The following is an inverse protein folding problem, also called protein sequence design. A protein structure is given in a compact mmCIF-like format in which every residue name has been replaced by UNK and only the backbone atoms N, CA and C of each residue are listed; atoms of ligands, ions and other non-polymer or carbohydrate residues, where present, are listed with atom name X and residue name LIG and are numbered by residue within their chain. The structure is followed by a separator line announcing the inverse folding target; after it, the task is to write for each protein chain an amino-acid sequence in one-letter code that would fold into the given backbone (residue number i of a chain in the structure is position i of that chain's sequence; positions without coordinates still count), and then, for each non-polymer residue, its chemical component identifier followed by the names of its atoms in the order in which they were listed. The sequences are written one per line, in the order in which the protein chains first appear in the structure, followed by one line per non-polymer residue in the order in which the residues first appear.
data_IF_869885119180
#
_entry.id   IF_869885119180
#
_cell.length_a   1.000
_cell.length_b   1.000
_cell.length_c   1.000
_cell.angle_alpha   90.00
_cell.angle_beta   90.00
_cell.angle_gamma   90.00
#
_symmetry.space_group_name_H-M   'P 1'
#
loop_
_entity.id
_entity.type
_entity.pdbx_description
1 polymer ?
#
# COMPACT_ATOMS: atom_id res chain seq x y z
N UNK A 1 -4.08 -18.85 21.35
CA UNK A 1 -3.14 -18.24 20.32
C UNK A 1 -3.56 -17.18 19.00
N UNK A 2 -3.39 -15.88 18.95
CA UNK A 2 -4.10 -15.09 17.97
C UNK A 2 -2.88 -14.72 17.10
N UNK A 3 -3.55 -15.20 15.75
CA UNK A 3 -2.90 -15.34 14.45
C UNK A 3 -2.56 -13.60 14.01
N UNK A 4 -1.34 -13.43 14.62
CA UNK A 4 -1.03 -11.83 13.91
C UNK A 4 -1.16 -12.25 12.47
N UNK A 5 -1.43 -10.86 11.79
CA UNK A 5 -2.12 -11.06 10.44
C UNK A 5 -0.79 -9.55 10.01
N UNK A 6 0.73 -10.29 9.29
CA UNK A 6 1.08 -9.15 9.43
C UNK A 6 0.91 -8.74 7.96
N UNK A 7 0.88 -7.69 7.66
CA UNK A 7 0.48 -6.62 6.41
C UNK A 7 1.55 -7.33 5.40
N UNK A 8 1.27 -7.39 4.34
CA UNK A 8 1.71 -7.96 2.83
C UNK A 8 2.21 -6.91 1.71
N UNK A 9 3.08 -6.07 1.92
CA UNK A 9 3.50 -5.03 1.02
C UNK A 9 3.52 -5.65 -0.56
N UNK A 10 2.62 -4.84 -1.42
CA UNK A 10 3.13 -5.71 -2.55
C UNK A 10 3.86 -4.82 -3.97
N UNK A 11 5.02 -4.90 -4.13
CA UNK A 11 6.20 -4.51 -5.41
C UNK A 11 5.78 -5.60 -6.18
N UNK A 12 5.24 -5.45 -7.18
CA UNK A 12 5.39 -6.44 -8.30
C UNK A 12 6.27 -5.70 -9.05
N UNK A 13 7.53 -6.82 -9.17
CA UNK A 13 8.69 -6.56 -9.93
C UNK A 13 8.45 -7.32 -11.43
N UNK A 14 7.49 -6.78 -12.00
CA UNK A 14 7.26 -7.47 -13.16
C UNK A 14 8.56 -7.11 -14.09
N UNK A 15 9.23 -8.52 -14.32
CA UNK A 15 10.15 -8.94 -15.20
C UNK A 15 9.96 -7.72 -16.65
N UNK A 16 10.85 -6.96 -16.90
CA UNK A 16 11.01 -6.59 -18.26
C UNK A 16 10.30 -7.44 -19.12
N UNK A 17 8.90 -6.93 -19.94
CA UNK A 17 8.53 -7.11 -21.12
C UNK A 17 9.01 -7.12 -22.19
N UNK A 18 10.00 -8.52 -22.77
CA UNK A 18 10.05 -8.34 -24.05
C UNK A 18 9.61 -7.32 -25.55
N UNK A 19 10.17 -6.39 -25.76
CA UNK A 19 9.45 -5.43 -26.70
C UNK A 19 8.77 -6.29 -27.78
N UNK A 20 9.45 -7.21 -28.21
CA UNK A 20 9.13 -7.83 -28.92
C UNK A 20 8.09 -8.53 -30.04
N UNK A 21 7.41 -6.93 -30.05
CA UNK A 21 6.14 -7.13 -31.22
C UNK A 21 5.30 -8.22 -31.38
N UNK A 22 5.09 -9.22 -30.78
CA UNK A 22 4.25 -10.45 -30.85
C UNK A 22 2.96 -10.10 -31.02
N UNK A 23 1.84 -10.86 -31.53
CA UNK A 23 0.65 -10.69 -32.52
C UNK A 23 -0.13 -10.66 -31.06
N UNK A 24 -0.81 -9.97 -30.59
CA UNK A 24 -1.75 -9.35 -29.69
C UNK A 24 -2.81 -10.88 -30.09
N UNK A 25 -2.50 -11.45 -28.69
CA UNK A 25 -3.37 -12.01 -28.16
C UNK A 25 -2.28 -13.89 -27.43
N UNK A 26 -1.04 -13.33 -27.77
CA UNK A 26 -0.35 -14.47 -26.92
C UNK A 26 -0.77 -14.36 -25.80
N UNK A 27 -0.84 -15.51 -24.51
CA UNK A 27 -0.98 -15.30 -23.46
C UNK A 27 0.24 -15.22 -22.96
N UNK A 28 0.62 -13.66 -22.46
CA UNK A 28 1.79 -13.31 -21.59
C UNK A 28 2.13 -14.75 -20.94
N UNK A 29 3.26 -14.91 -21.52
CA UNK A 29 4.28 -16.26 -20.73
C UNK A 29 4.14 -15.77 -18.97
N UNK A 30 3.39 -16.38 -18.00
CA UNK A 30 3.27 -16.31 -16.73
C UNK A 30 4.68 -16.10 -16.26
N UNK A 31 5.16 -14.94 -15.66
CA UNK A 31 6.80 -14.41 -15.06
C UNK A 31 5.87 -14.93 -14.17
N UNK A 32 6.93 -15.84 -13.42
CA UNK A 32 6.07 -16.18 -11.78
C UNK A 32 5.97 -14.36 -10.79
N UNK A 33 5.12 -14.33 -10.21
CA UNK A 33 4.67 -13.10 -9.34
C UNK A 33 5.00 -13.34 -7.73
N UNK A 34 6.36 -12.66 -7.63
CA UNK A 34 7.15 -12.79 -6.51
C UNK A 34 6.53 -12.12 -5.69
N UNK A 35 6.68 -11.99 -3.81
CA UNK A 35 6.04 -10.91 -3.07
C UNK A 35 7.49 -10.56 -2.15
N UNK A 36 7.78 -9.29 -1.81
CA UNK A 36 9.10 -9.31 -1.29
C UNK A 36 7.98 -8.35 -0.31
N UNK A 37 8.21 -8.64 1.26
CA UNK A 37 7.93 -7.65 2.34
C UNK A 37 9.17 -6.50 2.30
N UNK A 38 8.24 -5.42 2.05
CA UNK A 38 9.34 -3.80 2.41
C UNK A 38 9.02 -3.60 3.37
N UNK A 39 7.91 -3.86 4.39
CA UNK A 39 7.52 -2.89 5.84
C UNK A 39 8.88 -1.82 6.33
N UNK A 40 10.44 -2.35 6.52
CA UNK A 40 10.85 -1.89 7.32
C UNK A 40 11.62 -0.72 5.92
N UNK A 41 11.51 -0.75 5.01
CA UNK A 41 11.82 -0.17 3.93
C UNK A 41 11.04 1.02 4.05
N UNK A 42 9.85 1.07 3.88
CA UNK A 42 8.60 2.09 3.77
C UNK A 42 8.40 2.49 4.87
N UNK A 43 9.05 2.25 6.03
CA UNK A 43 8.38 2.78 7.34
C UNK A 43 7.35 2.27 8.20
N UNK A 44 6.83 0.73 7.77
CA UNK A 44 5.53 0.57 8.06
C UNK A 44 6.00 -0.63 8.80
N UNK A 45 7.37 -1.01 9.64
CA UNK A 45 7.71 -2.44 10.61
C UNK A 45 6.94 -1.71 11.74
N UNK A 46 6.12 -2.69 12.25
CA UNK A 46 5.69 -2.67 13.71
C UNK A 46 4.39 -2.28 13.48
N UNK A 47 3.86 -1.51 12.27
CA UNK A 47 1.95 -1.08 12.04
C UNK A 47 1.19 -2.04 12.63
N UNK A 48 0.63 -1.81 13.12
CA UNK A 48 -0.98 -3.03 13.19
C UNK A 48 -2.37 -2.11 13.41
N UNK A 49 -3.07 -2.74 12.98
CA UNK A 49 -4.25 -2.40 13.10
C UNK A 49 -5.47 -3.59 12.68
N UNK A 50 -6.45 -3.72 12.87
CA UNK A 50 -7.54 -4.84 12.18
C UNK A 50 -8.60 -4.37 11.26
N UNK A 51 -8.89 -2.81 10.92
CA UNK A 51 -9.06 -2.65 9.48
C UNK A 51 -8.47 -1.86 9.07
N UNK A 52 -8.75 -1.47 7.35
CA UNK A 52 -7.52 -0.77 6.78
C UNK A 52 -8.04 -0.29 5.48
N UNK A 53 -7.91 0.49 4.88
CA UNK A 53 -8.12 1.28 3.77
C UNK A 53 -7.50 2.01 2.65
N UNK A 54 -7.26 1.80 1.73
CA UNK A 54 -6.38 2.22 0.37
C UNK A 54 -7.15 3.86 -0.15
N UNK A 55 -6.61 4.41 0.13
CA UNK A 55 -7.32 5.93 -1.11
C UNK A 55 -5.97 6.98 -1.02
N UNK A 56 -6.28 7.78 -2.28
CA UNK A 56 -5.37 9.10 -2.35
C UNK A 56 -5.82 10.24 -1.46
N UNK A 57 -5.19 10.57 -0.06
CA UNK A 57 -6.14 11.36 0.55
C UNK A 57 -5.80 13.16 -0.31
N UNK A 58 -4.49 13.31 -0.36
CA UNK A 58 -3.81 14.41 -1.19
C UNK A 58 -4.07 14.36 -2.29
N UNK A 59 -4.64 13.68 -3.23
CA UNK A 59 -4.67 13.47 -4.49
C UNK A 59 -3.25 13.74 -5.35
N UNK A 60 -2.37 13.11 -4.61
CA UNK A 60 -1.07 12.97 -5.45
C UNK A 60 -0.58 12.14 -6.02
N UNK A 61 -1.23 11.08 -6.50
CA UNK A 61 -1.35 9.78 -7.79
C UNK A 61 -0.96 8.42 -6.81
N UNK A 62 -0.72 9.34 -5.47
CA UNK A 62 0.07 7.72 -4.95
C UNK A 62 -0.98 6.80 -3.74
N UNK A 63 -1.34 5.81 -4.15
CA UNK A 63 -2.40 5.56 -2.43
C UNK A 63 -1.64 5.22 -1.23
N UNK A 64 -2.55 6.09 -0.57
CA UNK A 64 -2.23 6.08 1.48
C UNK A 64 -3.26 4.74 2.06
N UNK A 65 -2.42 5.02 3.15
CA UNK A 65 -2.90 3.91 3.86
C UNK A 65 -3.54 4.48 5.59
N UNK A 66 -4.78 4.28 5.59
CA UNK A 66 -5.80 4.36 6.62
C UNK A 66 -5.90 3.08 7.74
N UNK A 67 -5.71 3.34 8.59
CA UNK A 67 -5.73 1.74 9.58
C UNK A 67 -6.80 1.91 11.20
N UNK A 68 -7.50 1.54 11.10
CA UNK A 68 -8.60 1.83 12.22
C UNK A 68 -9.54 2.32 12.29
N UNK A 69 -9.01 3.58 10.87
CA UNK A 69 -9.88 4.82 11.06
C UNK A 69 -9.08 6.26 11.72
N UNK A 70 -8.37 5.74 12.24
CA UNK A 70 -7.58 6.50 13.13
C UNK A 70 -6.06 7.15 12.91
N UNK A 71 -5.46 6.09 11.67
CA UNK A 71 -3.88 6.25 11.73
C UNK A 71 -4.01 6.40 10.22
N UNK A 72 -3.25 7.85 9.78
CA UNK A 72 -3.06 8.23 8.25
C UNK A 72 -1.85 8.11 8.15
N UNK A 73 -1.61 7.59 6.93
CA UNK A 73 -0.08 7.25 6.50
C UNK A 73 0.06 7.74 4.71
N UNK A 74 0.60 8.63 4.69
CA UNK A 74 0.65 9.51 3.47
C UNK A 74 1.79 8.50 2.76
N UNK A 75 1.65 8.17 1.75
CA UNK A 75 2.90 7.53 0.76
C UNK A 75 3.59 8.72 0.09
N UNK A 76 4.58 8.81 -0.03
CA UNK A 76 5.67 9.87 -0.30
C UNK A 76 5.68 9.73 -1.82
N UNK A 77 5.30 8.81 -2.90
CA UNK A 77 5.48 8.00 -4.01
C UNK A 77 7.10 7.83 -4.27
N UNK A 78 7.71 7.86 -5.20
CA UNK A 78 8.91 7.46 -5.77
C UNK A 78 9.74 8.26 -5.72
N UNK A 79 11.45 8.22 -5.20
CA UNK A 79 11.63 6.69 -5.43
C UNK A 79 10.98 5.76 -3.95
N UNK A 80 10.93 6.26 -3.00
CA UNK A 80 11.10 6.19 -1.92
C UNK A 80 10.03 5.08 -1.23
N UNK A 81 8.71 5.22 -1.52
CA UNK A 81 7.19 4.86 -1.29
C UNK A 81 7.24 4.67 0.05
N UNK A 82 8.09 5.59 0.80
CA UNK A 82 8.04 5.76 2.34
C UNK A 82 6.34 6.55 2.68
N UNK A 83 6.03 5.43 3.95
CA UNK A 83 4.51 5.96 4.61
C UNK A 83 5.00 6.97 5.59
N UNK A 84 4.40 8.51 5.39
CA UNK A 84 4.54 9.49 6.44
C UNK A 84 2.93 8.91 7.68
N UNK A 85 3.44 9.11 8.77
CA UNK A 85 2.55 9.48 9.69
C UNK A 85 1.85 11.11 9.82
N UNK A 86 0.29 11.03 8.99
CA UNK A 86 -0.15 11.95 8.68
C UNK A 86 -1.59 12.40 9.87
N UNK A 87 -1.81 11.50 10.60
CA UNK A 87 -2.65 11.50 11.64
C UNK A 87 -3.32 12.58 12.53
N UNK A 88 -2.32 12.97 12.97
CA UNK A 88 -2.16 14.37 13.90
C UNK A 88 -2.65 15.59 12.84
N UNK A 89 -2.10 15.41 11.97
CA UNK A 89 -2.20 16.76 10.64
C UNK A 89 -3.40 16.53 10.37
N UNK A 90 -4.17 15.26 10.18
CA UNK A 90 -5.59 15.03 9.36
C UNK A 90 -6.54 15.42 10.86
N UNK A 91 -6.04 15.40 11.66
CA UNK A 91 -7.19 15.68 12.74
C UNK A 91 -8.00 14.07 13.24
N UNK A 92 -7.16 12.98 13.12
CA UNK A 92 -7.77 12.12 13.14
C UNK A 92 -7.48 11.04 14.13
N UNK A 93 -6.64 11.69 15.19
CA UNK A 93 -5.69 11.07 16.20
C UNK A 93 -7.18 10.73 17.73
N UNK A 94 -8.13 11.22 17.20
CA UNK A 94 -9.43 10.55 18.08
C UNK A 94 -9.47 9.11 18.37
N UNK A 95 -10.17 8.62 19.68
CA UNK A 95 -10.12 7.13 19.98
C UNK A 95 -11.76 6.48 19.00
N UNK A 96 -11.65 6.34 17.93
CA UNK A 96 -12.38 5.84 17.20
C UNK A 96 -11.80 4.31 16.35
N UNK A 97 -12.38 3.65 16.42
CA UNK A 97 -12.16 2.12 16.13
C UNK A 97 -13.24 2.00 14.50
N UNK A 98 -13.24 2.69 13.75
CA UNK A 98 -14.24 2.70 12.05
C UNK A 98 -13.87 4.09 11.36
N UNK A 99 -13.79 3.82 10.27
CA UNK A 99 -13.52 4.76 9.20
C UNK A 99 -12.76 4.06 7.73
N UNK A 100 -13.60 4.79 6.46
CA UNK A 100 -12.69 4.03 5.71
C UNK A 100 -12.52 5.43 3.99
N UNK A 101 -11.61 5.19 3.34
CA UNK A 101 -11.51 5.92 2.36
C UNK A 101 -11.87 5.43 1.25
N UNK A 102 -12.57 6.45 0.33
CA UNK A 102 -13.06 6.21 -1.11
C UNK A 102 -12.86 7.29 -1.58
N UNK A 103 -12.09 6.81 -2.96
CA UNK A 103 -12.23 7.84 -3.99
C UNK A 103 -12.97 7.60 -4.63
N UNK A 104 -14.03 9.04 -5.54
CA UNK A 104 -14.67 8.72 -6.48
C UNK A 104 -14.29 8.48 -8.32
#
# INVERSE_FOLDING_TARGET
MLTSMTVLFLLVQVPAHPSDGGPIGAPARAGEVTFMNVSVETGLSGVRGNFFSWGDYNNDGYQDLLIDGRKLFRNSGPPGYVFIDQTVQAGIDAPVNSGVFGDF
#
